data_IF_000832322844
#
_entry.id   IF_000832322844
#
_cell.length_a   1.000
_cell.length_b   1.000
_cell.length_c   1.000
_cell.angle_alpha   90.00
_cell.angle_beta   90.00
_cell.angle_gamma   90.00
#
_symmetry.space_group_name_H-M   'P 1'
#
loop_
_entity.id
_entity.type
_entity.pdbx_description
1 polymer ?
#
# COMPACT_ATOMS: atom_id res chain seq x y z
N UNK A 1 -24.49 -0.40 18.20
CA UNK A 1 -23.65 0.55 17.01
C UNK A 1 -22.53 0.12 16.98
N UNK A 2 -21.84 -0.75 16.01
CA UNK A 2 -20.31 -0.73 15.86
C UNK A 2 -19.99 -0.04 15.53
N UNK A 3 -19.25 0.51 16.28
CA UNK A 3 -18.73 1.90 15.45
C UNK A 3 -17.43 0.89 13.86
N UNK A 4 -18.12 1.77 13.34
CA UNK A 4 -17.06 1.31 11.48
C UNK A 4 -15.83 1.38 11.59
N UNK A 5 -15.10 0.66 11.74
CA UNK A 5 -13.20 0.77 11.89
C UNK A 5 -13.36 1.37 10.47
N UNK A 6 -12.46 2.13 11.31
CA UNK A 6 -11.87 3.72 9.75
C UNK A 6 -10.88 2.36 9.02
N UNK A 7 -11.11 2.59 7.44
CA UNK A 7 -10.12 1.74 6.48
C UNK A 7 -8.96 2.47 6.40
N UNK A 8 -7.62 1.78 6.13
CA UNK A 8 -6.31 2.35 5.22
C UNK A 8 -6.91 3.44 4.31
N UNK A 9 -7.95 3.33 3.32
CA UNK A 9 -8.29 3.95 2.17
C UNK A 9 -9.16 5.26 2.94
N UNK A 10 -9.84 5.49 3.92
CA UNK A 10 -10.17 6.73 4.95
C UNK A 10 -9.74 6.84 5.29
N UNK A 11 -8.04 6.51 5.60
CA UNK A 11 -7.32 7.69 6.60
C UNK A 11 -6.33 8.18 5.70
N UNK A 12 -6.34 7.45 4.20
CA UNK A 12 -5.47 8.06 3.12
C UNK A 12 -6.03 9.42 2.78
N UNK A 13 -7.77 9.12 2.12
CA UNK A 13 -8.39 10.57 1.24
C UNK A 13 -8.64 11.65 2.76
N UNK A 14 -8.58 11.27 4.26
CA UNK A 14 -8.69 12.56 4.84
C UNK A 14 -7.34 13.81 4.44
N UNK A 15 -6.75 13.70 3.96
CA UNK A 15 -5.91 14.82 3.22
C UNK A 15 -6.49 15.97 2.18
N UNK A 16 -5.99 16.70 3.15
CA UNK A 16 -5.97 18.32 1.66
C UNK A 16 -5.81 17.95 0.39
N UNK A 17 -4.85 17.40 -0.08
CA UNK A 17 -4.99 17.42 -1.17
C UNK A 17 -5.28 16.30 -1.87
N UNK A 18 -5.83 15.74 -1.41
CA UNK A 18 -7.57 14.47 -2.44
C UNK A 18 -8.52 16.09 -2.25
N UNK A 19 -9.29 17.01 -1.32
CA UNK A 19 -9.54 17.38 -1.22
C UNK A 19 -9.42 18.61 -2.69
N UNK A 20 -7.92 19.10 -2.70
CA UNK A 20 -7.77 19.88 -4.04
C UNK A 20 -7.94 18.97 -5.29
N UNK A 21 -7.60 17.79 -5.03
CA UNK A 21 -7.91 16.46 -6.46
C UNK A 21 -9.27 16.75 -6.87
N UNK A 22 -10.41 16.37 -5.99
CA UNK A 22 -11.27 15.87 -6.45
C UNK A 22 -12.25 17.34 -6.37
N UNK A 23 -11.86 18.51 -5.92
CA UNK A 23 -12.44 19.80 -6.28
C UNK A 23 -12.20 20.30 -7.80
N UNK A 24 -11.10 20.04 -8.28
CA UNK A 24 -10.44 20.06 -9.66
C UNK A 24 -10.78 19.20 -10.52
N UNK A 25 -10.73 18.00 -9.79
CA UNK A 25 -10.69 16.84 -11.21
C UNK A 25 -12.29 16.47 -11.60
N UNK A 26 -13.05 16.93 -10.40
CA UNK A 26 -14.41 16.15 -10.97
C UNK A 26 -15.31 17.04 -11.93
N UNK A 27 -15.08 18.68 -11.90
CA UNK A 27 -15.82 19.50 -13.35
C UNK A 27 -15.03 18.93 -14.38
N UNK A 28 -13.84 18.53 -14.38
CA UNK A 28 -13.28 18.06 -15.36
C UNK A 28 -13.27 16.96 -16.11
N UNK A 29 -13.49 16.30 -15.90
CA UNK A 29 -14.42 14.96 -15.97
C UNK A 29 -15.71 14.89 -15.74
N UNK A 30 -16.93 15.42 -15.28
CA UNK A 30 -18.16 15.59 -16.08
C UNK A 30 -18.31 16.40 -16.92
N UNK A 31 -17.35 17.28 -17.42
CA UNK A 31 -17.20 18.16 -18.69
C UNK A 31 -16.67 17.53 -19.60
N UNK A 32 -16.14 16.94 -20.00
CA UNK A 32 -15.46 15.68 -20.89
C UNK A 32 -16.72 14.22 -21.07
N UNK A 33 -17.14 13.79 -20.36
CA UNK A 33 -18.12 12.65 -19.99
C UNK A 33 -19.18 13.42 -21.10
N UNK A 34 -20.02 14.53 -20.22
CA UNK A 34 -20.99 15.54 -21.18
C UNK A 34 -20.92 15.73 -22.32
N UNK A 35 -19.65 15.73 -23.20
CA UNK A 35 -19.14 16.07 -24.03
C UNK A 35 -19.11 15.12 -25.19
N UNK A 36 -18.41 13.99 -24.88
CA UNK A 36 -18.39 12.30 -25.44
C UNK A 36 -19.73 11.71 -25.11
N UNK A 37 -20.35 12.20 -24.15
CA UNK A 37 -22.09 11.40 -24.34
C UNK A 37 -22.78 12.31 -25.80
N UNK A 38 -23.01 13.44 -25.71
CA UNK A 38 -23.27 14.36 -26.69
C UNK A 38 -22.65 13.99 -27.89
N UNK A 39 -21.22 14.01 -28.52
CA UNK A 39 -21.26 13.71 -29.36
C UNK A 39 -21.03 12.48 -30.35
N UNK A 40 -21.37 11.41 -29.04
CA UNK A 40 -20.89 10.20 -29.15
C UNK A 40 -19.48 9.37 -29.54
N UNK A 41 -18.45 10.42 -29.08
CA UNK A 41 -17.29 10.11 -29.52
C UNK A 41 -16.41 9.69 -28.01
N UNK A 42 -16.34 8.62 -27.74
CA UNK A 42 -15.96 7.82 -26.56
C UNK A 42 -14.93 7.59 -26.45
N UNK A 43 -13.83 7.46 -27.40
CA UNK A 43 -12.42 7.58 -27.54
C UNK A 43 -11.79 8.57 -27.55
N UNK A 44 -12.75 10.16 -27.56
CA UNK A 44 -11.37 10.86 -27.05
C UNK A 44 -12.05 11.81 -25.47
N UNK A 45 -12.37 10.52 -25.11
CA UNK A 45 -13.04 10.68 -23.20
C UNK A 45 -11.61 10.88 -22.79
N UNK A 46 -11.16 12.44 -22.15
CA UNK A 46 -9.99 12.84 -21.16
C UNK A 46 -8.72 12.83 -22.44
N UNK A 47 -9.05 12.75 -24.09
CA UNK A 47 -7.97 13.45 -24.79
C UNK A 47 -8.15 14.43 -25.74
N UNK A 48 -8.99 15.32 -25.19
CA UNK A 48 -9.20 16.22 -25.95
C UNK A 48 -8.32 17.31 -26.02
N UNK A 49 -7.20 17.72 -25.04
CA UNK A 49 -6.54 19.08 -24.43
C UNK A 49 -5.40 18.28 -23.34
N UNK A 50 -4.56 19.24 -23.44
CA UNK A 50 -3.40 18.80 -22.76
C UNK A 50 -4.12 18.26 -20.94
N UNK A 51 -4.92 19.52 -20.64
CA UNK A 51 -5.26 19.53 -19.25
C UNK A 51 -6.32 18.35 -19.19
N UNK A 52 -6.57 17.85 -19.85
CA UNK A 52 -7.76 16.32 -19.93
C UNK A 52 -6.50 15.22 -19.80
N UNK A 53 -5.55 15.36 -21.18
CA UNK A 53 -4.90 14.24 -20.87
C UNK A 53 -3.76 14.28 -19.34
N UNK A 54 -3.41 15.66 -19.04
CA UNK A 54 -2.91 15.38 -17.63
C UNK A 54 -3.75 14.55 -16.30
N UNK A 55 -4.99 15.47 -16.39
CA UNK A 55 -6.15 14.70 -15.91
C UNK A 55 -5.90 13.07 -15.71
N UNK A 56 -5.61 12.38 -16.76
CA UNK A 56 -5.99 11.24 -17.39
C UNK A 56 -4.76 10.34 -16.66
N UNK A 57 -3.68 11.12 -16.84
CA UNK A 57 -2.22 10.55 -16.38
C UNK A 57 -2.36 10.16 -14.77
N UNK A 58 -3.06 11.44 -14.01
CA UNK A 58 -3.10 11.68 -12.96
C UNK A 58 -3.85 10.50 -12.22
N UNK A 59 -5.08 10.61 -12.63
CA UNK A 59 -5.91 9.86 -12.66
C UNK A 59 -5.24 7.96 -12.30
N UNK A 60 -4.88 7.72 -13.26
CA UNK A 60 -3.97 6.04 -13.75
C UNK A 60 -3.24 6.06 -12.79
N UNK A 61 -2.40 7.01 -12.36
CA UNK A 61 -1.60 6.76 -10.99
C UNK A 61 -2.32 7.10 -9.34
N UNK A 62 -2.77 7.46 -9.66
CA UNK A 62 -4.05 7.59 -8.21
C UNK A 62 -5.00 6.38 -8.18
N UNK A 63 -4.97 5.67 -9.29
CA UNK A 63 -6.18 4.34 -9.47
C UNK A 63 -5.17 3.22 -8.63
N UNK A 64 -3.76 3.24 -9.37
CA UNK A 64 -3.03 2.58 -8.85
C UNK A 64 -2.42 2.79 -7.51
N UNK A 65 -2.21 3.76 -7.15
CA UNK A 65 -2.03 4.01 -5.59
C UNK A 65 -3.24 3.46 -4.62
N UNK A 66 -4.66 3.70 -5.20
CA UNK A 66 -5.79 3.22 -4.03
C UNK A 66 -6.08 1.55 -4.17
N UNK A 67 -5.59 1.26 -5.80
CA UNK A 67 -5.25 -0.35 -5.76
C UNK A 67 -4.59 -0.89 -4.73
N UNK A 68 -3.09 -0.63 -4.60
CA UNK A 68 -1.93 -0.65 -3.69
C UNK A 68 -2.87 -0.89 -2.13
N UNK A 69 -3.46 0.38 -1.66
CA UNK A 69 -4.15 0.73 -0.68
C UNK A 69 -4.87 -0.51 -0.11
N UNK A 70 -6.08 -0.92 -1.15
CA UNK A 70 -6.94 -1.93 -1.28
C UNK A 70 -6.13 -3.47 -0.51
N UNK A 71 -5.37 -3.85 -1.61
CA UNK A 71 -4.34 -4.74 -1.75
C UNK A 71 -3.93 -4.92 0.07
N UNK A 72 -3.22 -4.06 0.36
CA UNK A 72 -2.97 -3.61 2.07
C UNK A 72 -3.59 -4.09 3.06
N UNK A 73 -5.22 -3.89 2.46
CA UNK A 73 -6.58 -4.48 3.41
C UNK A 73 -6.99 -5.63 2.75
N UNK A 74 -6.80 -5.56 2.11
CA UNK A 74 -7.20 -7.66 1.55
C UNK A 74 -6.06 -8.36 2.70
N UNK A 75 -4.76 -8.05 2.34
CA UNK A 75 -3.72 -8.43 3.29
C UNK A 75 -4.28 -8.62 4.44
N UNK A 76 -4.46 -7.72 5.17
CA UNK A 76 -4.71 -8.03 6.93
C UNK A 76 -5.90 -8.86 7.14
N UNK A 77 -7.29 -8.54 6.21
CA UNK A 77 -8.31 -9.39 6.05
C UNK A 77 -7.56 -10.89 5.87
N UNK A 78 -6.77 -11.33 4.84
CA UNK A 78 -5.89 -12.61 4.54
C UNK A 78 -5.33 -13.10 5.91
N UNK A 79 -4.48 -12.10 6.47
CA UNK A 79 -3.80 -12.65 8.08
C UNK A 79 -4.54 -12.59 8.81
N UNK A 80 -5.95 -12.00 8.80
CA UNK A 80 -6.59 -12.42 10.31
C UNK A 80 -7.25 -13.59 10.59
N UNK A 81 -7.44 -14.61 9.27
CA UNK A 81 -7.90 -15.73 9.39
C UNK A 81 -7.24 -16.98 10.39
N UNK A 82 -7.62 -16.07 11.62
CA UNK A 82 -6.96 -17.18 12.93
C UNK A 82 -7.22 -18.90 12.43
N UNK A 83 -8.14 -19.22 12.17
CA UNK A 83 -8.67 -20.77 12.25
C UNK A 83 -7.68 -21.64 10.88
N UNK A 84 -6.80 -22.15 11.76
CA UNK A 84 -5.95 -23.27 10.58
C UNK A 84 -6.50 -24.03 9.90
N UNK A 85 -7.73 -24.68 10.37
CA UNK A 85 -8.34 -25.74 9.76
C UNK A 85 -9.11 -25.12 8.33
N UNK A 86 -9.56 -24.04 8.70
CA UNK A 86 -10.16 -23.21 7.25
C UNK A 86 -8.92 -22.64 6.67
N UNK A 87 -7.49 -21.85 7.06
CA UNK A 87 -6.48 -22.25 6.24
C UNK A 87 -6.40 -23.70 5.08
N UNK A 88 -6.06 -24.48 6.30
CA UNK A 88 -5.91 -25.83 5.27
C UNK A 88 -6.91 -26.39 4.52
N UNK A 89 -8.16 -26.33 4.56
CA UNK A 89 -9.17 -26.54 3.78
C UNK A 89 -9.10 -25.59 2.66
N UNK A 90 -9.07 -24.05 2.56
CA UNK A 90 -9.19 -23.56 1.96
C UNK A 90 -8.12 -23.37 0.85
N UNK A 91 -6.62 -23.82 1.77
CA UNK A 91 -5.37 -23.38 1.15
C UNK A 91 -5.03 -24.99 0.44
N UNK A 92 -5.42 -26.08 0.51
CA UNK A 92 -5.10 -26.82 0.59
C UNK A 92 -3.33 -27.74 -0.17
N UNK A 93 -3.48 -26.76 -1.11
CA UNK A 93 -1.90 -26.56 -2.11
C UNK A 93 -0.88 -25.75 -1.14
N UNK A 94 -1.19 -25.22 -0.35
CA UNK A 94 0.26 -25.17 0.27
C UNK A 94 0.47 -25.70 1.82
N UNK A 95 1.72 -26.24 1.90
CA UNK A 95 2.54 -27.24 2.62
C UNK A 95 1.77 -27.47 3.94
N UNK A 96 1.71 -25.94 4.56
CA UNK A 96 1.62 -25.52 5.57
C UNK A 96 1.10 -24.60 6.03
N UNK A 97 0.46 -24.42 7.24
CA UNK A 97 0.07 -22.79 8.00
C UNK A 97 1.08 -22.05 8.20
N UNK A 98 2.36 -22.18 8.29
CA UNK A 98 3.37 -21.06 7.95
C UNK A 98 3.78 -20.68 6.85
N UNK A 99 3.44 -21.61 5.81
CA UNK A 99 3.67 -21.14 4.44
C UNK A 99 2.66 -20.18 3.78
N UNK A 100 1.23 -19.89 4.49
CA UNK A 100 0.19 -19.46 4.60
C UNK A 100 0.43 -17.96 5.07
N UNK A 101 0.86 -17.90 6.49
CA UNK A 101 0.86 -16.64 6.32
C UNK A 101 2.20 -15.78 5.97
N UNK A 102 3.45 -16.60 5.63
CA UNK A 102 4.76 -16.31 4.78
C UNK A 102 4.39 -15.66 3.74
N UNK A 103 3.36 -16.20 2.69
CA UNK A 103 2.85 -15.68 1.37
C UNK A 103 2.32 -14.37 1.60
N UNK A 104 1.42 -14.44 2.57
CA UNK A 104 0.49 -12.49 2.63
C UNK A 104 1.92 -11.45 3.64
N UNK A 105 2.52 -12.11 4.52
CA UNK A 105 3.64 -11.17 4.80
C UNK A 105 4.55 -10.85 3.29
N UNK A 106 4.92 -11.81 2.62
CA UNK A 106 5.58 -10.85 1.24
C UNK A 106 4.47 -10.25 0.25
N UNK A 107 3.65 -10.62 0.23
CA UNK A 107 2.46 -9.59 -0.08
C UNK A 107 2.59 -8.26 0.09
N UNK A 108 2.64 -8.50 1.32
CA UNK A 108 2.53 -6.85 2.29
C UNK A 108 3.98 -6.37 2.04
N UNK A 109 4.90 -7.20 1.93
CA UNK A 109 6.22 -6.10 1.67
C UNK A 109 6.14 -5.72 0.21
N UNK A 110 5.72 -7.08 -0.78
CA UNK A 110 5.89 -6.25 -2.02
C UNK A 110 4.82 -4.88 -1.68
N UNK A 111 3.84 -4.48 -1.43
CA UNK A 111 2.92 -3.89 -1.89
C UNK A 111 3.53 -2.34 -0.67
N UNK A 112 3.91 -2.89 0.17
CA UNK A 112 4.25 -1.33 0.41
C UNK A 112 5.89 -0.55 -0.12
N UNK A 113 6.74 -1.36 -1.02
CA UNK A 113 7.76 -1.37 -2.27
C UNK A 113 6.74 -0.21 -3.52
N UNK A 114 5.88 -1.07 -3.79
CA UNK A 114 4.44 -0.52 -4.81
C UNK A 114 4.22 0.75 -4.44
N UNK A 115 3.47 1.03 -3.06
CA UNK A 115 2.80 2.39 -2.46
C UNK A 115 4.47 3.37 -2.67
N UNK A 116 5.21 2.94 -2.44
CA UNK A 116 6.71 3.92 -2.40
C UNK A 116 6.85 4.39 -4.31
N UNK A 117 6.79 3.61 -4.75
CA UNK A 117 7.25 3.54 -6.40
C UNK A 117 6.12 4.52 -7.11
N UNK A 118 4.60 4.62 -6.79
CA UNK A 118 3.41 4.97 -7.43
C UNK A 118 3.95 6.47 -6.51
N UNK A 119 4.17 6.53 -5.29
CA UNK A 119 4.09 8.13 -4.97
C UNK A 119 5.40 8.99 -5.58
N UNK A 120 6.31 8.12 -5.86
CA UNK A 120 7.45 8.65 -6.63
C UNK A 120 6.79 9.24 -7.71
N UNK A 121 6.44 8.31 -8.44
CA UNK A 121 5.58 8.71 -10.23
C UNK A 121 4.56 9.65 -9.96
N UNK A 122 3.19 10.10 -9.20
CA UNK A 122 3.09 11.14 -8.76
C UNK A 122 3.10 12.16 -8.23
N UNK A 123 4.67 12.31 -7.63
CA UNK A 123 5.09 13.42 -7.07
C UNK A 123 6.43 14.00 -8.64
N UNK A 124 6.47 12.97 -9.20
CA UNK A 124 7.50 13.84 -10.81
C UNK A 124 6.36 13.71 -11.14
N UNK A 125 5.40 13.65 -11.63
CA UNK A 125 3.84 13.87 -12.25
C UNK A 125 3.66 15.60 -12.22
N UNK A 126 3.58 15.94 -10.78
CA UNK A 126 3.24 17.51 -10.30
C UNK A 126 4.05 18.16 -10.09
N UNK A 127 5.08 18.09 -9.85
CA UNK A 127 6.30 18.79 -9.97
C UNK A 127 7.18 18.72 -11.28
N UNK A 128 6.84 18.19 -11.77
CA UNK A 128 7.22 18.30 -13.44
C UNK A 128 8.69 17.78 -13.61
N UNK A 129 9.68 16.77 -12.71
CA UNK A 129 10.79 16.77 -12.90
C UNK A 129 11.29 15.76 -13.97
N UNK A 130 10.52 15.32 -14.48
CA UNK A 130 10.56 14.26 -16.18
C UNK A 130 11.89 13.53 -16.02
N UNK A 131 11.51 12.59 -14.74
CA UNK A 131 12.35 11.08 -14.21
C UNK A 131 11.39 9.74 -15.15
N UNK A 132 11.91 9.62 -16.04
CA UNK A 132 11.81 8.62 -17.10
C UNK A 132 11.69 7.28 -16.54
N UNK A 133 12.34 6.99 -15.47
CA UNK A 133 11.59 5.43 -14.58
C UNK A 133 11.47 6.44 -12.97
N UNK A 134 10.51 7.03 -12.84
CA UNK A 134 10.23 7.78 -11.10
C UNK A 134 10.26 6.65 -10.42
N UNK A 135 11.04 6.56 -9.67
CA UNK A 135 10.62 6.41 -8.08
C UNK A 135 10.43 7.58 -7.22
N UNK A 136 10.79 6.75 -5.53
CA UNK A 136 10.52 7.73 -4.54
C UNK A 136 11.80 8.15 -4.37
N UNK A 137 12.74 7.32 -4.33
CA UNK A 137 14.46 7.82 -4.18
C UNK A 137 15.18 8.58 -5.71
N UNK A 138 14.65 8.33 -6.71
CA UNK A 138 14.99 9.14 -7.78
C UNK A 138 14.57 10.65 -7.68
N UNK A 139 12.90 10.71 -7.59
CA UNK A 139 12.42 11.74 -6.98
C UNK A 139 13.17 13.09 -5.94
N UNK A 140 13.77 12.39 -4.62
CA UNK A 140 14.33 12.60 -3.74
C UNK A 140 15.60 13.49 -4.36
N UNK A 141 16.29 12.48 -5.14
CA UNK A 141 17.22 13.44 -5.39
C UNK A 141 17.32 14.40 -6.17
N UNK A 142 16.45 14.58 -6.93
CA UNK A 142 16.28 15.66 -7.90
C UNK A 142 15.26 17.08 -7.22
N UNK A 143 14.39 16.60 -6.52
CA UNK A 143 14.00 17.91 -5.24
C UNK A 143 14.90 18.41 -4.25
N UNK A 144 15.65 17.64 -3.82
CA UNK A 144 16.45 17.40 -2.38
C UNK A 144 17.20 19.34 -2.05
N UNK A 145 17.16 19.29 -3.18
CA UNK A 145 18.11 21.45 -3.00
C UNK A 145 16.76 21.98 -2.83
N UNK A 146 15.69 21.68 -4.34
CA UNK A 146 14.90 22.80 -4.15
C UNK A 146 13.56 22.59 -2.66
N UNK A 147 13.57 21.51 -2.50
CA UNK A 147 12.16 21.18 -1.63
C UNK A 147 12.77 20.35 -0.30
N UNK A 148 13.59 21.01 0.70
CA UNK A 148 14.20 19.97 1.52
C UNK A 148 13.36 19.58 2.48
N UNK A 149 12.23 20.43 3.23
CA UNK A 149 11.05 19.89 4.05
C UNK A 149 10.61 18.62 3.21
N UNK A 150 10.34 18.67 2.00
CA UNK A 150 9.57 17.47 1.30
C UNK A 150 10.39 15.84 1.31
N UNK A 151 11.75 16.91 0.85
CA UNK A 151 12.91 15.57 1.08
C UNK A 151 13.21 14.71 2.06
N UNK A 152 12.91 15.56 3.46
CA UNK A 152 13.11 15.16 5.01
C UNK A 152 12.02 13.96 4.79
N UNK A 153 10.77 14.41 4.80
CA UNK A 153 9.23 13.30 5.01
C UNK A 153 9.41 11.83 4.09
N UNK A 154 10.42 12.71 2.80
CA UNK A 154 10.36 11.45 1.73
C UNK A 154 11.69 10.50 2.44
N UNK A 155 12.73 10.86 2.80
CA UNK A 155 13.83 9.86 3.90
C UNK A 155 13.22 9.01 4.55
N UNK A 156 12.52 9.89 5.74
CA UNK A 156 11.70 9.23 6.59
C UNK A 156 11.00 7.55 6.25
N UNK A 157 10.09 7.77 5.39
CA UNK A 157 8.94 7.11 4.50
C UNK A 157 10.05 6.05 3.87
N UNK A 158 11.17 6.37 3.28
CA UNK A 158 12.17 5.41 2.44
C UNK A 158 13.17 4.68 3.84
N UNK A 159 13.15 5.41 4.72
CA UNK A 159 14.42 4.58 6.12
C UNK A 159 13.25 3.36 6.61
N UNK A 160 11.81 3.80 6.75
CA UNK A 160 10.68 2.76 7.64
C UNK A 160 11.06 1.62 6.04
N UNK A 161 10.54 1.67 5.13
CA UNK A 161 10.35 0.64 4.33
C UNK A 161 11.68 0.20 3.71
N UNK A 162 12.84 0.63 4.23
CA UNK A 162 14.14 0.00 4.18
C UNK A 162 14.16 -1.52 5.47
N UNK A 163 13.57 -0.57 6.66
CA UNK A 163 13.69 -1.36 7.81
C UNK A 163 12.42 -2.38 7.41
N UNK A 164 11.18 -2.57 7.05
CA UNK A 164 10.57 -3.73 6.62
C UNK A 164 11.07 -4.41 5.68
N UNK A 165 11.66 -4.20 4.89
CA UNK A 165 13.12 -4.93 3.98
C UNK A 165 13.50 -5.75 4.25
N UNK A 166 14.15 -4.92 5.54
CA UNK A 166 14.96 -5.75 6.31
C UNK A 166 14.84 -6.68 7.67
N UNK A 167 14.02 -7.28 7.85
CA UNK A 167 13.05 -7.67 8.34
C UNK A 167 12.49 -9.27 7.11
N UNK A 168 12.46 -8.69 6.09
CA UNK A 168 12.99 -9.80 5.19
C UNK A 168 13.89 -10.55 4.63
N UNK A 169 14.92 -10.05 5.15
CA UNK A 169 16.87 -10.84 5.14
C UNK A 169 17.05 -10.88 6.24
N UNK A 170 17.11 -11.61 7.02
CA UNK A 170 17.89 -12.93 7.92
C UNK A 170 17.94 -14.09 7.12
N UNK A 171 18.85 -13.90 5.70
CA UNK A 171 19.22 -14.80 4.70
C UNK A 171 20.46 -15.22 4.46
N UNK A 172 21.50 -14.97 5.60
CA UNK A 172 22.81 -14.98 5.02
C UNK A 172 23.83 -16.27 5.81
N UNK A 173 22.96 -17.35 6.80
CA UNK A 173 23.67 -18.20 7.33
C UNK A 173 22.96 -19.85 7.28
N UNK A 174 21.62 -19.63 6.94
CA UNK A 174 21.23 -20.88 7.35
C UNK A 174 19.86 -21.66 6.51
N UNK A 175 20.11 -20.90 5.16
CA UNK A 175 19.41 -21.57 4.57
C UNK A 175 17.34 -21.71 4.55
N UNK A 176 16.90 -20.64 5.74
CA UNK A 176 15.36 -20.79 6.21
C UNK A 176 15.17 -19.28 5.83
N UNK A 177 13.85 -19.02 5.35
CA UNK A 177 13.48 -17.29 5.09
C UNK A 177 12.47 -17.38 6.49
N UNK A 178 12.75 -17.11 7.66
CA UNK A 178 12.40 -16.76 8.81
C UNK A 178 12.26 -15.13 8.70
N UNK A 179 10.85 -15.04 8.79
CA UNK A 179 10.42 -13.44 8.29
C UNK A 179 10.48 -12.98 9.91
N UNK A 180 11.24 -11.98 10.36
CA UNK A 180 11.14 -11.30 11.73
C UNK A 180 9.56 -11.44 12.48
N UNK A 181 8.52 -11.28 11.61
CA UNK A 181 7.14 -11.17 12.18
C UNK A 181 6.71 -12.43 12.42
N UNK A 182 7.30 -13.65 11.94
CA UNK A 182 6.65 -14.85 12.12
C UNK A 182 7.58 -15.53 13.51
N UNK A 183 9.27 -15.06 13.66
CA UNK A 183 10.23 -15.15 14.99
C UNK A 183 9.66 -15.36 15.74
N UNK A 184 8.65 -15.66 16.62
CA UNK A 184 7.32 -15.93 17.82
C UNK A 184 6.49 -16.56 17.57
N UNK A 185 6.47 -16.60 16.25
CA UNK A 185 4.95 -17.73 15.93
C UNK A 185 5.09 -19.01 15.95
N UNK A 186 4.99 -19.83 17.06
CA UNK A 186 5.47 -21.61 17.30
C UNK A 186 4.19 -21.66 16.79
N UNK A 187 4.16 -22.88 15.14
CA UNK A 187 2.78 -23.30 14.59
C UNK A 187 2.76 -24.61 15.29
N UNK A 188 2.49 -24.56 16.56
CA UNK A 188 2.22 -26.46 17.22
C UNK A 188 1.23 -26.79 16.32
N UNK A 189 0.18 -26.64 15.78
CA UNK A 189 -0.69 -27.54 15.18
C UNK A 189 0.41 -28.59 14.05
N UNK A 190 1.47 -27.94 13.44
CA UNK A 190 1.94 -28.54 12.52
C UNK A 190 2.94 -29.39 13.33
N UNK A 191 3.88 -28.96 14.42
CA UNK A 191 4.94 -29.51 15.49
C UNK A 191 4.26 -31.11 16.16
N UNK A 192 2.61 -30.66 16.23
CA UNK A 192 1.53 -31.84 16.52
C UNK A 192 1.27 -32.72 15.66
N UNK A 193 1.14 -32.59 14.59
CA UNK A 193 0.33 -33.48 13.65
C UNK A 193 1.72 -34.15 12.83
N UNK A 194 2.75 -33.79 12.82
CA UNK A 194 4.06 -34.23 12.74
C UNK A 194 3.97 -35.80 13.74
N UNK A 195 4.24 -35.28 15.29
CA UNK A 195 4.25 -36.30 16.35
C UNK A 195 2.66 -37.33 16.15
N UNK A 196 1.80 -37.24 15.48
CA UNK A 196 0.60 -37.56 15.27
C UNK A 196 -0.39 -37.39 16.75
N UNK A 197 -0.31 -36.28 17.14
CA UNK A 197 -0.58 -36.18 18.61
C UNK A 197 -1.78 -35.13 18.50
N UNK A 198 -2.54 -35.41 19.34
CA UNK A 198 -3.94 -34.34 19.73
C UNK A 198 -3.46 -32.93 19.80
N UNK A 199 -3.01 -31.73 19.41
CA UNK A 199 -2.84 -30.55 20.18
C UNK A 199 -3.44 -30.01 21.35
N UNK A 200 -2.92 -29.72 22.51
CA UNK A 200 -3.77 -29.18 23.46
C UNK A 200 -4.29 -27.84 23.19
N UNK A 201 -5.38 -27.56 24.10
CA UNK A 201 -6.23 -26.26 23.62
C UNK A 201 -5.12 -25.09 23.80
N UNK A 202 -4.82 -25.19 25.01
CA UNK A 202 -4.08 -24.15 25.56
C UNK A 202 -2.61 -23.96 24.43
N UNK A 203 -1.87 -24.62 23.86
CA UNK A 203 -1.20 -24.50 22.31
C UNK A 203 -1.42 -23.73 21.06
N UNK A 204 -3.19 -23.97 21.28
CA UNK A 204 -3.65 -23.58 19.99
C UNK A 204 -3.88 -22.11 19.78
N UNK A 205 -4.31 -21.99 21.89
CA UNK A 205 -4.84 -20.37 21.88
C UNK A 205 -3.18 -19.77 21.87
N UNK A 206 -2.25 -20.27 21.94
CA UNK A 206 -0.69 -19.67 21.98
C UNK A 206 -0.22 -19.31 20.94
N UNK A 207 -0.78 -19.90 19.63
CA UNK A 207 -0.41 -19.69 18.10
C UNK A 207 -1.53 -18.69 17.54
N UNK A 208 -2.55 -18.91 18.19
CA UNK A 208 -3.44 -17.38 17.80
C UNK A 208 -3.27 -16.21 18.25
N UNK A 209 -3.00 -16.40 19.69
CA UNK A 209 -2.82 -15.34 20.21
C UNK A 209 -1.30 -14.28 19.73
N UNK A 210 -0.34 -14.74 19.29
CA UNK A 210 1.12 -14.91 18.46
C UNK A 210 0.76 -14.20 16.84
N UNK A 211 -0.02 -14.72 16.62
CA UNK A 211 -0.57 -14.79 15.26
C UNK A 211 -1.57 -12.97 15.21
N UNK A 212 -2.63 -12.68 15.93
CA UNK A 212 -2.70 -11.86 16.48
C UNK A 212 -2.06 -10.59 16.71
N UNK A 213 -1.12 -10.26 17.45
CA UNK A 213 0.29 -9.37 17.66
C UNK A 213 0.54 -9.57 16.51
N UNK A 214 1.12 -10.36 15.82
CA UNK A 214 1.33 -10.02 14.67
C UNK A 214 1.23 -9.43 13.45
N UNK A 215 -0.65 -9.49 13.33
CA UNK A 215 -0.97 -9.48 12.56
C UNK A 215 -1.37 -7.48 13.13
N UNK A 216 -1.79 -7.27 14.23
CA UNK A 216 -1.53 -5.87 14.70
C UNK A 216 -0.45 -4.97 14.67
N UNK A 217 0.82 -6.19 14.44
CA UNK A 217 2.14 -4.67 14.55
C UNK A 217 1.74 -4.70 12.81
N UNK A 218 1.70 -5.69 12.08
CA UNK A 218 1.40 -5.45 10.52
C UNK A 218 0.66 -4.44 10.14
N UNK A 219 -0.08 -4.14 10.77
CA UNK A 219 -1.98 -3.45 10.24
C UNK A 219 -1.09 -1.97 10.88
N UNK A 220 -0.63 -2.10 12.11
CA UNK A 220 -0.19 -0.60 12.39
C UNK A 220 0.99 -0.15 11.74
N UNK A 221 2.00 -0.57 10.95
CA UNK A 221 3.03 -0.24 10.26
C UNK A 221 2.07 0.42 9.00
N UNK A 222 1.51 -0.25 8.05
CA UNK A 222 0.50 0.12 7.29
C UNK A 222 0.10 1.55 7.15
N UNK A 223 -0.78 1.61 8.56
CA UNK A 223 -1.56 2.73 8.59
C UNK A 223 -0.16 4.17 8.90
N UNK A 224 1.00 3.63 9.67
CA UNK A 224 2.03 4.48 9.79
C UNK A 224 2.63 4.82 7.94
N UNK A 225 2.95 4.04 7.62
CA UNK A 225 3.35 3.86 5.92
C UNK A 225 2.10 5.04 5.42
N UNK A 226 0.85 4.94 5.07
CA UNK A 226 -0.49 5.23 4.79
C UNK A 226 -0.63 7.45 5.31
N UNK A 227 -0.13 7.23 6.72
CA UNK A 227 0.01 8.86 7.33
C UNK A 227 1.66 9.35 6.99
N UNK A 228 2.14 8.99 6.17
CA UNK A 228 3.42 9.37 6.02
C UNK A 228 3.38 9.98 4.30
N UNK A 229 2.76 8.75 3.73
CA UNK A 229 2.32 9.13 2.18
C UNK A 229 1.42 10.26 2.14
N UNK A 230 0.12 10.42 2.75
CA UNK A 230 -0.50 11.38 3.21
C UNK A 230 0.00 12.97 3.47
N UNK A 231 0.92 13.00 4.64
CA UNK A 231 1.63 13.75 4.75
C UNK A 231 2.41 14.82 3.72
N UNK A 232 3.47 13.66 2.99
CA UNK A 232 4.05 13.91 2.05
C UNK A 232 3.19 14.87 0.23
N UNK A 233 2.10 13.89 0.49
CA UNK A 233 1.21 14.83 -0.94
C UNK A 233 0.48 15.95 -0.35
N UNK A 234 -0.01 15.92 1.25
CA UNK A 234 -0.79 17.57 1.88
C UNK A 234 0.82 18.41 1.56
N UNK A 235 1.78 18.45 1.64
CA UNK A 235 2.77 19.54 1.58
C UNK A 235 2.57 19.58 -0.06
N UNK A 236 2.41 18.56 -1.02
CA UNK A 236 2.41 18.99 -2.16
C UNK A 236 1.20 19.72 -2.60
N UNK A 237 0.43 19.78 -2.64
CA UNK A 237 -1.34 20.01 -2.52
C UNK A 237 -0.90 21.09 -3.57
N UNK A 238 -0.25 22.46 -3.15
CA UNK A 238 -0.43 23.62 -3.92
C UNK A 238 0.54 23.34 -5.65
N UNK A 239 1.15 22.27 -5.74
CA UNK A 239 2.14 21.68 -6.83
C UNK A 239 0.91 20.81 -7.49
N UNK A 240 -0.20 20.13 -6.79
CA UNK A 240 -1.45 19.52 -7.83
C UNK A 240 -2.29 20.42 -8.47
N UNK A 241 -2.65 21.43 -7.54
CA UNK A 241 -3.24 22.87 -7.91
C UNK A 241 -2.61 23.32 -8.60
N UNK A 242 -1.42 24.07 -9.11
CA UNK A 242 -0.68 24.19 -10.13
C UNK A 242 -0.99 23.64 -11.33
N UNK A 243 -0.86 21.79 -11.00
CA UNK A 243 -0.21 21.06 -12.15
C UNK A 243 -1.98 21.07 -12.85
N UNK A 244 -3.25 21.08 -12.15
CA UNK A 244 -4.72 20.68 -12.44
C UNK A 244 -4.85 22.32 -13.15
N UNK A 245 -4.44 23.72 -13.02
CA UNK A 245 -4.90 24.93 -13.36
C UNK A 245 -4.50 25.18 -14.63
N UNK A 246 -3.06 24.79 -15.19
CA UNK A 246 -2.71 24.62 -15.91
C UNK A 246 -3.84 24.84 -17.48
N UNK A 247 -4.00 25.76 -18.69
CA UNK A 247 -4.63 25.29 -19.63
C UNK A 247 -4.77 24.12 -20.86
#
# INVERSE_FOLDING_TARGET
MSEEKQTVQDIFLEGIFFKVYFDKYVPIITASFSKSVKEKNYDNFLNDNEREVRVKKFYELFNQFTTILSDLEKTIIFLRIEDYQVVEKVYSSLENTQSYYTYFIENYIIRINSLSDVLGKILNLIYNTEIEKANLYLFRIKIQQSYPQLNELIIELLEKIKITKEKRHEKLHQGETEFEYLKNVVFWNELYRLLNEPIPESLKEQTKDNLIKMVDQIEQEIIEYVIMCRKILNISSEQLENYLDIP
#
